data_IF_841588671597
#
_entry.id   IF_841588671597
#
_cell.length_a   1.000
_cell.length_b   1.000
_cell.length_c   1.000
_cell.angle_alpha   90.00
_cell.angle_beta   90.00
_cell.angle_gamma   90.00
#
_symmetry.space_group_name_H-M   'P 1'
#
loop_
_entity.id
_entity.type
_entity.pdbx_description
1 polymer ?
#
# COMPACT_ATOMS: atom_id res chain seq x y z
N UNK A 1 3.48 -4.11 19.18
CA UNK A 1 3.35 -3.66 17.30
C UNK A 1 3.32 -4.93 17.22
N UNK A 2 2.12 -4.92 16.09
CA UNK A 2 1.49 -6.35 15.21
C UNK A 2 2.02 -6.07 14.38
N UNK A 3 3.31 -6.84 14.13
CA UNK A 3 4.45 -7.38 12.91
C UNK A 3 2.97 -7.70 11.91
N UNK A 4 2.91 -7.12 10.78
CA UNK A 4 2.72 -7.24 9.50
C UNK A 4 3.46 -8.67 8.99
N UNK A 5 2.80 -9.23 8.29
CA UNK A 5 3.32 -10.16 7.24
C UNK A 5 3.86 -9.59 6.26
N UNK A 6 4.75 -9.13 5.69
CA UNK A 6 5.11 -8.63 4.86
C UNK A 6 5.08 -9.70 3.76
N UNK A 7 4.94 -9.01 2.23
CA UNK A 7 4.88 -9.63 0.86
C UNK A 7 6.48 -9.59 -0.04
N UNK A 8 7.48 -9.13 0.61
CA UNK A 8 8.52 -9.05 0.17
C UNK A 8 9.64 -8.40 1.25
N UNK A 9 11.09 -8.87 0.86
CA UNK A 9 11.89 -8.66 2.21
C UNK A 9 12.93 -7.50 2.03
N UNK A 10 12.76 -7.00 0.63
CA UNK A 10 13.52 -5.64 0.04
C UNK A 10 12.27 -4.77 -0.95
N UNK A 11 12.67 -3.58 -0.10
CA UNK A 11 11.80 -2.10 -1.63
C UNK A 11 12.56 -2.84 -2.78
N UNK A 12 13.74 -3.06 -2.98
CA UNK A 12 13.58 -3.80 -4.80
C UNK A 12 13.13 -4.74 -5.32
N UNK A 13 12.56 -5.67 -4.08
CA UNK A 13 11.55 -6.82 -4.51
C UNK A 13 9.91 -6.44 -4.99
N UNK A 14 9.94 -5.70 -4.39
CA UNK A 14 8.10 -4.83 -5.08
C UNK A 14 8.47 -4.76 -6.50
N UNK A 15 7.18 -5.47 -7.43
CA UNK A 15 6.59 -5.78 -8.41
C UNK A 15 5.26 -5.42 -8.94
N UNK A 16 4.93 -5.12 -10.23
CA UNK A 16 3.79 -5.22 -10.17
C UNK A 16 3.14 -6.18 -9.92
N UNK A 17 3.21 -7.71 -9.77
CA UNK A 17 2.62 -8.97 -9.33
C UNK A 17 2.14 -8.62 -7.69
N UNK A 18 3.46 -7.97 -6.84
CA UNK A 18 3.29 -7.77 -5.83
C UNK A 18 1.94 -6.49 -5.30
N UNK A 19 1.62 -5.97 -6.02
CA UNK A 19 0.89 -4.63 -6.09
C UNK A 19 -0.87 -5.09 -6.91
N UNK A 20 -0.67 -5.32 -7.47
CA UNK A 20 -1.68 -6.37 -8.20
C UNK A 20 -2.20 -7.39 -6.67
N UNK A 21 -1.48 -8.42 -6.40
CA UNK A 21 -2.10 -9.02 -5.36
C UNK A 21 -2.73 -8.21 -4.04
N UNK A 22 -1.89 -7.56 -3.53
CA UNK A 22 -2.31 -6.45 -2.57
C UNK A 22 -3.51 -6.05 -2.72
N UNK A 23 -3.45 -5.39 -4.36
CA UNK A 23 -4.86 -4.50 -4.64
C UNK A 23 -6.50 -5.74 -4.46
N UNK A 24 -6.08 -6.90 -4.94
CA UNK A 24 -6.66 -7.66 -4.93
C UNK A 24 -7.08 -7.95 -3.42
N UNK A 25 -6.19 -8.30 -3.11
CA UNK A 25 -6.10 -8.75 -1.69
C UNK A 25 -7.20 -7.47 -0.44
N UNK A 26 -7.06 -6.08 -0.95
CA UNK A 26 -7.56 -5.39 -0.24
C UNK A 26 -9.18 -5.14 -1.21
N UNK A 27 -9.17 -5.13 -2.50
CA UNK A 27 -11.00 -5.25 -2.48
C UNK A 27 -11.70 -6.12 -1.47
N UNK A 28 -10.98 -7.27 -1.81
CA UNK A 28 -11.93 -8.59 -0.94
C UNK A 28 -11.53 -8.90 0.54
N UNK A 29 -10.48 -7.79 1.16
CA UNK A 29 -10.53 -7.89 2.83
C UNK A 29 -11.51 -7.65 3.37
N UNK A 30 -11.89 -8.56 5.23
CA UNK A 30 -13.08 -7.43 5.65
C UNK A 30 -12.67 -6.79 6.14
N UNK A 31 -13.54 -5.80 6.00
CA UNK A 31 -13.78 -4.41 6.85
C UNK A 31 -13.41 -4.33 8.70
N UNK A 32 -11.87 -3.64 8.63
CA UNK A 32 -11.38 -3.52 9.72
C UNK A 32 -11.79 -2.80 10.88
N UNK A 33 -11.86 -1.92 10.48
CA UNK A 33 -12.91 -0.69 10.99
C UNK A 33 -13.45 0.30 10.52
N UNK A 34 -14.70 0.59 10.98
CA UNK A 34 -15.71 1.40 10.92
C UNK A 34 -16.01 2.86 11.70
N UNK A 35 -16.39 3.74 10.95
CA UNK A 35 -16.17 5.30 11.04
C UNK A 35 -17.57 5.77 11.06
N UNK A 36 -18.07 7.03 11.38
CA UNK A 36 -19.36 7.54 10.81
C UNK A 36 -19.34 8.17 9.63
N UNK A 37 -18.13 8.26 8.55
CA UNK A 37 -17.88 8.59 7.66
C UNK A 37 -17.51 7.93 6.52
N UNK A 38 -17.16 6.61 6.83
CA UNK A 38 -16.10 5.86 6.30
C UNK A 38 -15.74 4.27 6.96
N UNK A 39 -14.81 3.40 6.30
CA UNK A 39 -14.76 2.14 6.75
C UNK A 39 -13.29 2.32 5.83
N UNK A 40 -12.12 1.20 6.82
CA UNK A 40 -11.07 0.78 6.27
C UNK A 40 -11.07 -1.22 6.43
N UNK A 41 -10.10 -1.64 5.44
CA UNK A 41 -9.69 -2.48 5.54
C UNK A 41 -8.92 -2.40 5.79
N UNK A 42 -7.76 -3.99 6.52
CA UNK A 42 -6.55 -4.16 6.78
C UNK A 42 -5.53 -3.99 6.27
N UNK A 43 -4.21 -2.80 6.35
CA UNK A 43 -3.63 -2.85 5.66
C UNK A 43 -2.39 -3.88 5.43
N UNK A 44 -2.44 -4.19 3.53
CA UNK A 44 -1.42 -4.60 3.34
C UNK A 44 0.08 -4.29 2.86
N UNK A 45 0.81 -5.17 3.97
CA UNK A 45 2.37 -4.82 3.96
C UNK A 45 3.03 -5.63 2.87
N UNK A 46 3.59 -4.40 1.94
CA UNK A 46 4.40 -5.10 0.94
C UNK A 46 5.82 -5.48 1.47
N UNK A 47 6.21 -3.94 2.07
CA UNK A 47 7.37 -4.17 3.08
C UNK A 47 7.58 -3.20 4.11
N UNK A 48 8.33 -3.03 4.98
CA UNK A 48 8.67 -2.62 5.71
C UNK A 48 9.98 -2.57 7.05
N UNK A 49 10.59 -1.90 7.07
CA UNK A 49 11.49 -2.41 8.22
C UNK A 49 11.10 -3.35 9.79
N UNK A 50 11.43 -4.52 9.79
CA UNK A 50 10.78 -5.42 10.55
C UNK A 50 9.38 -5.53 10.61
N UNK A 51 9.22 -5.47 9.57
CA UNK A 51 7.04 -5.77 9.58
C UNK A 51 6.30 -4.37 9.46
N UNK A 52 6.89 -3.27 10.15
CA UNK A 52 6.61 -1.75 10.50
C UNK A 52 5.91 -1.17 9.34
N UNK A 53 5.02 -0.69 8.80
CA UNK A 53 4.30 0.14 7.89
C UNK A 53 5.04 1.18 7.90
N UNK A 54 5.22 2.16 9.06
CA UNK A 54 5.40 3.16 9.34
C UNK A 54 6.60 3.74 8.25
N UNK A 55 8.13 2.91 8.90
CA UNK A 55 9.16 3.09 8.85
C UNK A 55 9.94 2.25 7.93
N UNK A 56 9.93 2.97 6.40
CA UNK A 56 10.76 2.57 5.16
C UNK A 56 9.51 1.70 4.56
N UNK A 57 7.99 2.38 5.02
CA UNK A 57 7.23 1.28 4.40
C UNK A 57 6.41 1.41 2.97
N UNK A 58 5.95 -0.05 2.71
CA UNK A 58 5.16 0.18 1.35
C UNK A 58 3.57 -0.62 1.97
N UNK A 59 2.69 -0.01 1.98
CA UNK A 59 1.10 -0.63 2.27
C UNK A 59 0.34 -0.19 1.49
N UNK A 60 -0.41 -1.08 1.30
CA UNK A 60 -2.06 -0.78 0.11
C UNK A 60 -3.23 -1.63 1.33
N UNK A 61 -4.34 -0.52 1.16
CA UNK A 61 -5.60 -0.77 1.86
C UNK A 61 -6.99 0.06 0.98
N UNK A 62 -8.19 -0.87 1.56
CA UNK A 62 -9.15 0.12 0.89
C UNK A 62 -9.59 1.20 2.34
N UNK A 63 -9.63 1.87 1.80
CA UNK A 63 -10.45 3.15 2.55
C UNK A 63 -12.06 3.29 1.70
N UNK A 64 -12.89 3.65 2.54
CA UNK A 64 -14.18 4.03 1.83
C UNK A 64 -14.43 3.54 0.41
N UNK A 65 -14.14 2.92 -0.34
CA UNK A 65 -14.45 2.59 -1.47
C UNK A 65 -13.39 3.09 -2.48
N UNK A 66 -11.97 4.01 -1.75
CA UNK A 66 -10.78 3.78 -2.41
C UNK A 66 -9.71 2.77 -1.65
N UNK A 67 -8.98 2.33 -3.01
CA UNK A 67 -7.63 1.91 -2.83
C UNK A 67 -6.94 3.14 -2.62
N UNK A 68 -5.74 2.91 -1.95
CA UNK A 68 -4.90 3.95 -1.16
C UNK A 68 -3.55 2.85 -1.12
N UNK A 69 -2.66 3.96 -1.79
CA UNK A 69 -1.63 3.40 -1.05
C UNK A 69 -0.16 4.33 -0.12
N UNK A 70 0.61 4.01 0.75
CA UNK A 70 1.15 4.87 1.75
C UNK A 70 2.72 4.06 1.65
N UNK A 71 3.50 5.13 1.42
CA UNK A 71 4.91 4.80 1.14
C UNK A 71 5.23 6.10 2.05
N UNK A 72 6.61 5.27 3.04
CA UNK A 72 7.01 6.14 3.87
C UNK A 72 8.54 6.21 3.84
N UNK A 73 9.34 7.05 4.55
CA UNK A 73 10.89 6.76 4.03
C UNK A 73 11.29 6.14 5.76
N UNK A 74 12.80 6.24 6.22
CA UNK A 74 13.08 5.52 6.84
C UNK A 74 13.31 6.00 8.20
N UNK A 75 12.69 7.51 8.28
CA UNK A 75 11.74 8.09 9.67
C UNK A 75 10.78 8.10 9.26
N UNK A 76 9.89 7.53 8.67
CA UNK A 76 8.78 7.56 9.07
C UNK A 76 7.98 9.03 8.38
N UNK A 77 8.31 9.48 7.85
CA UNK A 77 7.87 10.45 7.06
C UNK A 77 7.01 10.17 6.17
N UNK A 78 5.79 10.84 5.43
CA UNK A 78 5.21 10.41 4.25
C UNK A 78 5.91 10.89 2.67
N UNK A 79 6.02 10.22 2.08
CA UNK A 79 6.48 10.27 0.89
C UNK A 79 5.55 10.17 -0.86
N UNK A 80 4.49 9.23 0.26
CA UNK A 80 3.42 9.71 -0.68
C UNK A 80 1.96 9.36 -0.10
N UNK A 81 1.05 9.18 -0.13
CA UNK A 81 -0.37 8.48 0.44
C UNK A 81 -1.83 9.30 -0.72
N UNK A 82 -1.59 8.47 -1.30
CA UNK A 82 -2.59 8.47 -2.47
C UNK A 82 -3.55 7.28 -3.05
N UNK A 83 -4.43 7.52 -4.28
CA UNK A 83 -4.70 6.34 -4.38
C UNK A 83 -6.16 6.74 -5.33
N UNK A 84 -6.86 5.71 -5.70
CA UNK A 84 -7.91 5.62 -7.05
C UNK A 84 -8.95 5.15 -6.38
N UNK A 85 -10.79 5.48 -6.58
CA UNK A 85 -11.90 4.49 -6.62
C UNK A 85 -11.98 3.33 -6.90
N UNK A 86 -12.38 2.66 -6.70
CA UNK A 86 -12.88 1.23 -7.00
C UNK A 86 -13.57 1.47 -7.86
N UNK A 87 -14.81 2.18 -8.40
CA UNK A 87 -15.36 2.13 -9.36
C UNK A 87 -14.40 2.75 -10.76
N UNK A 88 -13.06 2.67 -10.84
CA UNK A 88 -12.24 2.69 -11.75
C UNK A 88 -11.95 0.97 -12.16
N UNK A 89 -11.16 0.65 -13.16
CA UNK A 89 -10.98 -0.36 -13.78
C UNK A 89 -10.14 -0.97 -13.03
N UNK A 90 -9.64 -2.22 -12.16
CA UNK A 90 -8.90 -2.63 -11.87
C UNK A 90 -7.14 -2.74 -11.89
N UNK A 91 -7.20 -3.04 -13.19
CA UNK A 91 -5.83 -2.65 -14.21
C UNK A 91 -5.03 -1.60 -14.13
N UNK A 92 -5.81 -0.48 -14.44
CA UNK A 92 -5.62 0.69 -14.28
C UNK A 92 -5.28 1.09 -12.74
N UNK A 93 -5.78 0.71 -11.27
CA UNK A 93 -5.46 1.39 -10.25
C UNK A 93 -4.14 0.09 -10.55
N UNK A 94 -3.90 -1.02 -10.31
CA UNK A 94 -2.84 -0.89 -10.60
C UNK A 94 -1.51 -0.97 -11.26
N UNK A 95 -1.55 -0.44 -12.51
CA UNK A 95 -0.80 0.10 -12.82
C UNK A 95 -0.60 1.30 -12.50
N UNK A 96 -1.37 2.28 -12.02
CA UNK A 96 -1.32 3.59 -12.01
C UNK A 96 -0.13 3.39 -10.10
N UNK A 97 -0.49 2.85 -9.66
CA UNK A 97 -0.28 2.42 -8.52
C UNK A 97 1.30 2.00 -8.40
N UNK A 98 1.56 0.92 -9.31
CA UNK A 98 2.78 0.41 -9.45
C UNK A 98 3.78 2.03 -10.47
N UNK A 99 3.34 2.32 -11.02
CA UNK A 99 4.17 3.41 -11.04
C UNK A 99 4.36 4.94 -10.14
N UNK A 100 3.15 4.93 -9.67
CA UNK A 100 3.93 5.97 -8.36
C UNK A 100 4.50 5.63 -7.56
N UNK A 101 4.92 3.74 -7.49
CA UNK A 101 5.75 3.06 -6.55
C UNK A 101 6.94 3.66 -6.80
N UNK A 102 6.89 2.76 -8.47
CA UNK A 102 8.41 3.23 -9.22
C UNK A 102 9.20 4.60 -8.82
N UNK A 103 8.37 5.34 -9.11
CA UNK A 103 8.67 6.84 -9.36
C UNK A 103 9.24 7.41 -8.68
N UNK A 104 8.51 7.24 -7.00
CA UNK A 104 8.68 7.56 -5.51
C UNK A 104 10.39 6.68 -4.82
N UNK A 105 10.06 5.18 -5.61
CA UNK A 105 11.00 4.43 -5.22
C UNK A 105 12.51 4.72 -5.44
N UNK A 106 12.30 5.21 -7.23
CA UNK A 106 13.52 5.68 -7.69
C UNK A 106 14.06 7.03 -7.28
N UNK A 107 13.72 8.11 -6.42
CA UNK A 107 13.47 9.29 -5.77
C UNK A 107 14.48 9.37 -4.46
N UNK A 108 14.07 7.62 -4.04
CA UNK A 108 14.44 7.24 -2.45
C UNK A 108 16.26 7.38 -2.66
N UNK A 109 16.44 8.44 -1.64
CA UNK A 109 18.25 8.02 -1.69
C UNK A 109 18.68 7.15 -0.89
N UNK A 110 19.07 5.44 -1.24
CA UNK A 110 19.55 4.92 -0.51
C UNK A 110 20.62 5.04 -0.02
#
# INVERSE_FOLDING_TARGET
MNKHNMMVNSLGEINRTHIEEAVKTALTDSIESRGPLGYRTRSILLYGINGDERVNGVSINQHSYTIKMLITDKDGQFLFYGGFSVKMNTDFIIDRLFEVFSHVHELMDY
#
